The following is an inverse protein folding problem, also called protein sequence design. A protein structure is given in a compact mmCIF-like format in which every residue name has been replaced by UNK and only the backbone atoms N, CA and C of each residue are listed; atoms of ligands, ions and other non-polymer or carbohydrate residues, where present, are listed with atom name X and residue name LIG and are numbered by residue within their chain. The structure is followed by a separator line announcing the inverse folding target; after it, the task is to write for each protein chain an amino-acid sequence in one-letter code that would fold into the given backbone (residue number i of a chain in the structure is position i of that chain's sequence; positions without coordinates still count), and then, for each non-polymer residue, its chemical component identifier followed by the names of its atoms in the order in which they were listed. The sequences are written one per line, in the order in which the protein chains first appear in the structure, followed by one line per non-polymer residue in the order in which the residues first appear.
data_IF_917672981463
#
_entry.id   IF_917672981463
#
_cell.length_a   1.000
_cell.length_b   1.000
_cell.length_c   1.000
_cell.angle_alpha   90.00
_cell.angle_beta   90.00
_cell.angle_gamma   90.00
#
_symmetry.space_group_name_H-M   'P 1'
#
loop_
_entity.id
_entity.type
_entity.pdbx_description
1 polymer ?
#
# COMPACT_ATOMS: atom_id res chain seq x y z
N UNK A 1 -10.46 -7.07 2.02
CA UNK A 1 -10.29 -6.21 1.18
C UNK A 1 -9.28 -6.84 0.51
N UNK A 2 -9.53 -5.78 -1.09
CA UNK A 2 -9.01 -6.12 -2.29
C UNK A 2 -7.21 -5.60 -2.28
N UNK A 3 -6.49 -5.85 -1.13
CA UNK A 3 -5.36 -5.06 -1.02
C UNK A 3 -4.33 -6.06 -0.16
N UNK A 4 -3.01 -5.94 0.00
CA UNK A 4 -2.00 -6.67 -0.01
C UNK A 4 -2.14 -7.61 1.39
N UNK A 5 -2.69 -6.94 2.64
CA UNK A 5 -3.26 -7.45 3.50
C UNK A 5 -3.71 -8.24 3.93
N UNK A 6 -5.30 -8.07 2.45
CA UNK A 6 -6.40 -9.47 2.99
C UNK A 6 -5.92 -9.76 1.66
N UNK A 7 -4.86 -10.21 0.81
CA UNK A 7 -3.95 -11.30 0.45
C UNK A 7 -3.76 -12.06 1.68
N UNK A 8 -2.86 -11.77 2.71
CA UNK A 8 -2.60 -12.22 3.67
C UNK A 8 -3.34 -13.14 4.53
N UNK A 9 -4.70 -12.32 4.96
CA UNK A 9 -5.96 -12.89 5.95
C UNK A 9 -6.08 -14.13 5.18
N UNK A 10 -6.95 -14.37 3.27
CA UNK A 10 -6.75 -15.48 2.64
C UNK A 10 -5.80 -16.19 2.93
N UNK A 11 -4.37 -16.41 2.63
CA UNK A 11 -3.52 -17.01 3.20
C UNK A 11 -3.28 -17.77 4.32
N UNK A 12 -3.89 -16.78 5.90
CA UNK A 12 -4.10 -17.42 6.57
C UNK A 12 -5.17 -18.57 6.86
N UNK A 13 -6.10 -18.13 6.24
CA UNK A 13 -7.65 -19.19 6.26
C UNK A 13 -7.20 -20.47 5.44
N UNK A 14 -6.36 -20.08 4.60
CA UNK A 14 -5.74 -21.43 3.45
C UNK A 14 -5.18 -22.31 4.40
N UNK A 15 -3.98 -21.55 5.24
CA UNK A 15 -3.08 -22.63 6.51
C UNK A 15 -3.48 -22.95 7.12
N UNK A 16 -4.90 -22.49 7.84
CA UNK A 16 -5.52 -23.25 8.96
C UNK A 16 -6.72 -24.44 8.50
N UNK A 17 -7.00 -24.35 7.41
CA UNK A 17 -7.78 -25.99 6.92
C UNK A 17 -6.66 -26.69 6.38
N UNK A 18 -5.45 -25.63 5.30
CA UNK A 18 -4.58 -26.68 5.53
C UNK A 18 -3.62 -27.49 6.74
N UNK A 19 -3.70 -26.51 7.25
CA UNK A 19 -3.24 -27.15 8.73
C UNK A 19 -4.14 -28.30 9.61
N UNK A 20 -5.16 -27.67 9.71
CA UNK A 20 -6.28 -28.79 10.51
C UNK A 20 -6.66 -30.04 9.69
N UNK A 21 -6.99 -29.28 8.70
CA UNK A 21 -8.32 -30.20 8.02
C UNK A 21 -7.76 -30.41 5.87
N UNK A 22 -6.10 -30.93 5.80
CA UNK A 22 -6.03 -30.77 4.58
C UNK A 22 -6.85 -31.27 3.31
N UNK A 23 -7.73 -32.32 4.25
CA UNK A 23 -8.71 -33.02 3.02
C UNK A 23 -10.13 -32.28 2.74
N UNK A 24 -10.01 -31.31 3.46
CA UNK A 24 -11.23 -30.17 2.99
C UNK A 24 -10.99 -29.45 1.84
N UNK A 25 -9.67 -28.86 1.66
CA UNK A 25 -8.93 -28.26 0.58
C UNK A 25 -8.88 -29.31 -1.06
N UNK A 26 -8.45 -30.84 -0.37
CA UNK A 26 -8.29 -31.46 -1.77
C UNK A 26 -10.37 -31.60 -2.69
N UNK A 27 -11.29 -31.02 -1.97
CA UNK A 27 -12.56 -31.28 -2.56
C UNK A 27 -12.50 -29.57 -3.57
N UNK A 28 -13.27 -29.73 -4.88
CA UNK A 28 -12.41 -29.02 -5.64
C UNK A 28 -14.35 -27.96 -5.13
N UNK A 29 -13.43 -26.37 -4.97
CA UNK A 29 -14.69 -25.42 -4.84
C UNK A 29 -15.44 -25.23 -3.23
N UNK A 30 -14.55 -26.45 -3.02
CA UNK A 30 -14.80 -25.81 -0.56
C UNK A 30 -14.27 -24.31 -0.83
N UNK A 31 -13.08 -24.29 -1.00
CA UNK A 31 -12.67 -22.92 -0.91
C UNK A 31 -13.07 -21.78 -2.06
N UNK A 32 -13.37 -20.88 -2.03
CA UNK A 32 -14.07 -19.57 -2.93
C UNK A 32 -13.62 -18.47 -2.03
N UNK A 33 -12.88 -17.77 -3.24
CA UNK A 33 -12.49 -16.16 -3.15
C UNK A 33 -13.61 -14.78 -3.75
N UNK A 34 -14.40 -14.23 -3.04
CA UNK A 34 -14.96 -12.94 -3.74
C UNK A 34 -13.93 -11.94 -4.22
N UNK A 35 -13.61 -11.33 -5.74
CA UNK A 35 -13.08 -10.42 -6.21
C UNK A 35 -13.98 -9.16 -6.40
N UNK A 36 -13.32 -8.26 -5.96
CA UNK A 36 -13.76 -6.43 -6.51
C UNK A 36 -12.71 -5.90 -7.56
N UNK A 37 -13.53 -5.20 -8.08
CA UNK A 37 -12.31 -4.19 -8.97
C UNK A 37 -11.66 -3.38 -7.95
N UNK A 38 -10.59 -3.21 -8.22
CA UNK A 38 -9.46 -2.16 -7.62
C UNK A 38 -9.61 -0.69 -7.91
N UNK A 39 -9.76 -0.68 -9.24
CA UNK A 39 -9.99 0.61 -9.82
C UNK A 39 -10.95 0.53 -10.63
N UNK A 40 -11.62 1.92 -10.72
CA UNK A 40 -12.66 2.02 -12.08
C UNK A 40 -12.87 3.58 -11.96
N UNK A 41 -12.79 3.81 -13.47
CA UNK A 41 -12.72 4.80 -14.78
C UNK A 41 -13.95 5.24 -14.66
N UNK A 42 -14.41 6.43 -14.82
CA UNK A 42 -15.38 7.01 -15.59
C UNK A 42 -15.08 7.88 -16.33
N UNK A 43 -15.46 7.79 -17.69
CA UNK A 43 -15.83 9.11 -18.90
C UNK A 43 -16.79 10.53 -18.38
N UNK A 44 -16.06 11.77 -18.62
CA UNK A 44 -16.59 12.61 -18.31
C UNK A 44 -17.63 12.95 -19.23
N UNK A 45 -17.69 12.39 -20.63
CA UNK A 45 -18.79 11.91 -21.48
C UNK A 45 -20.09 11.07 -21.53
N UNK A 46 -20.05 10.83 -20.00
CA UNK A 46 -21.38 9.85 -19.69
C UNK A 46 -21.23 8.29 -19.84
N UNK A 47 -20.10 7.76 -20.88
CA UNK A 47 -19.94 6.24 -21.12
C UNK A 47 -19.72 5.54 -20.08
N UNK A 48 -20.37 4.15 -19.99
CA UNK A 48 -19.98 3.13 -18.70
C UNK A 48 -18.11 3.17 -18.29
N UNK A 49 -18.69 2.89 -16.93
CA UNK A 49 -17.41 2.82 -15.64
C UNK A 49 -16.90 1.35 -16.16
N UNK A 50 -15.24 1.48 -16.79
CA UNK A 50 -14.41 0.52 -16.82
C UNK A 50 -13.64 -0.02 -15.54
N UNK A 51 -14.11 -0.83 -15.03
CA UNK A 51 -13.26 -1.71 -13.98
C UNK A 51 -11.95 -2.60 -14.04
N UNK A 52 -10.59 -2.16 -13.38
CA UNK A 52 -9.78 -2.95 -13.23
C UNK A 52 -9.73 -3.77 -12.23
N UNK A 53 -9.18 -4.81 -12.24
CA UNK A 53 -8.88 -6.01 -11.33
C UNK A 53 -7.82 -6.03 -10.59
N UNK A 54 -6.80 -6.01 -11.24
CA UNK A 54 -5.32 -5.70 -11.33
C UNK A 54 -4.60 -4.10 -11.15
N UNK A 55 -3.28 -3.93 -11.02
CA UNK A 55 -3.03 -2.65 -11.21
C UNK A 55 -1.89 -2.53 -12.30
N UNK A 56 -1.61 -3.95 -12.44
CA UNK A 56 -0.86 -3.99 -13.67
C UNK A 56 -2.11 -3.19 -15.46
N UNK A 57 -3.17 -4.42 -14.86
CA UNK A 57 -4.09 -4.25 -16.16
C UNK A 57 -4.43 -2.68 -16.10
N UNK A 58 -4.32 -2.16 -15.39
CA UNK A 58 -5.03 -0.25 -15.20
C UNK A 58 -3.85 0.21 -15.87
N UNK A 59 -2.77 -0.17 -15.11
CA UNK A 59 -1.49 0.91 -15.84
C UNK A 59 -1.30 0.51 -17.03
N UNK A 60 -1.50 -0.80 -18.02
CA UNK A 60 -1.27 -1.30 -19.58
C UNK A 60 -2.15 0.08 -19.99
N UNK A 61 -3.70 -0.24 -19.55
CA UNK A 61 -4.70 1.21 -20.11
C UNK A 61 -3.86 2.34 -20.02
N UNK A 62 -3.29 2.77 -18.98
CA UNK A 62 -3.23 4.05 -18.98
C UNK A 62 -2.29 4.14 -19.82
N UNK A 63 -0.61 3.42 -19.93
CA UNK A 63 -0.08 3.56 -21.09
C UNK A 63 -0.65 3.48 -22.64
N UNK A 64 -1.53 2.45 -22.64
CA UNK A 64 -1.72 2.47 -23.75
C UNK A 64 -2.62 3.92 -24.47
N UNK A 65 -2.93 4.60 -23.57
CA UNK A 65 -3.76 6.03 -23.73
C UNK A 65 -2.88 6.54 -23.80
N UNK A 66 -1.66 7.14 -23.09
CA UNK A 66 -0.62 7.71 -22.89
C UNK A 66 0.10 8.06 -24.47
N UNK A 67 0.15 6.60 -25.14
CA UNK A 67 0.95 6.54 -26.46
C UNK A 67 -0.22 7.16 -27.20
N UNK A 68 -1.48 7.04 -27.36
CA UNK A 68 -2.08 7.49 -28.27
C UNK A 68 -2.36 9.01 -28.27
N UNK A 69 -2.00 9.53 -27.54
CA UNK A 69 -2.47 11.00 -27.21
C UNK A 69 -0.61 11.80 -27.88
N UNK A 70 0.51 10.80 -27.28
CA UNK A 70 1.84 11.40 -27.98
C UNK A 70 1.93 11.22 -29.73
N UNK A 71 0.65 9.88 -30.51
CA UNK A 71 0.65 10.08 -31.81
C UNK A 71 0.21 10.63 -32.57
N UNK A 72 -0.73 11.19 -31.77
CA UNK A 72 -2.27 12.33 -32.25
C UNK A 72 -1.31 14.06 -33.25
N UNK A 73 -0.03 13.91 -33.10
CA UNK A 73 0.69 15.03 -33.66
C UNK A 73 0.78 15.15 -35.10
N UNK A 74 0.83 13.92 -35.64
CA UNK A 74 0.41 13.67 -37.09
C UNK A 74 -0.80 12.76 -37.56
N UNK A 75 -1.90 12.98 -37.93
CA UNK A 75 -2.79 12.74 -39.04
C UNK A 75 -4.18 13.49 -39.16
N UNK A 76 -4.12 14.22 -40.07
CA UNK A 76 -5.51 14.87 -40.58
C UNK A 76 -6.00 13.87 -41.61
N UNK A 77 -6.58 13.05 -41.44
CA UNK A 77 -7.48 11.64 -41.84
C UNK A 77 -7.79 10.83 -40.92
N UNK A 78 -8.72 11.35 -40.06
CA UNK A 78 -9.83 10.08 -39.17
C UNK A 78 -10.77 10.00 -40.54
N UNK A 79 -11.13 8.60 -40.37
CA UNK A 79 -12.57 7.91 -40.91
C UNK A 79 -13.60 8.11 -40.24
N UNK A 80 -14.32 8.53 -40.62
CA UNK A 80 -16.03 8.62 -39.88
C UNK A 80 -16.30 8.31 -39.03
N UNK A 81 -16.16 7.60 -37.57
CA UNK A 81 -16.91 6.64 -36.93
C UNK A 81 -16.15 6.55 -35.94
N UNK A 82 -14.34 6.09 -35.73
CA UNK A 82 -13.66 5.89 -34.93
C UNK A 82 -13.63 6.94 -33.49
N UNK A 83 -14.30 6.72 -32.31
CA UNK A 83 -14.25 7.66 -31.41
C UNK A 83 -12.87 7.88 -31.03
N UNK A 84 -11.96 8.82 -30.88
CA UNK A 84 -11.21 8.93 -30.20
C UNK A 84 -11.06 9.00 -28.91
N UNK A 85 -10.01 7.87 -28.40
CA UNK A 85 -9.93 8.09 -26.99
C UNK A 85 -9.81 8.93 -26.14
N UNK A 86 -10.84 9.40 -24.87
CA UNK A 86 -10.63 10.80 -24.25
C UNK A 86 -8.89 11.16 -23.53
N UNK A 87 -8.60 11.78 -23.19
CA UNK A 87 -7.44 12.22 -22.89
C UNK A 87 -8.00 12.10 -21.33
N UNK A 88 -6.79 11.58 -20.07
CA UNK A 88 -6.54 10.89 -19.21
C UNK A 88 -7.15 12.11 -18.05
N UNK A 89 -6.80 13.25 -18.55
CA UNK A 89 -7.17 14.52 -17.91
C UNK A 89 -8.94 14.69 -17.53
N UNK A 90 -9.55 13.79 -18.68
CA UNK A 90 -10.90 13.72 -18.89
C UNK A 90 -11.65 12.83 -18.05
N UNK A 91 -11.08 11.90 -17.61
CA UNK A 91 -11.49 10.49 -16.75
C UNK A 91 -11.54 10.42 -15.38
N UNK A 92 -12.57 10.52 -14.61
CA UNK A 92 -12.17 10.40 -13.23
C UNK A 92 -11.74 8.62 -12.64
N UNK A 93 -10.74 8.77 -12.20
CA UNK A 93 -9.82 7.33 -11.68
C UNK A 93 -10.40 7.54 -10.12
N UNK A 94 -11.12 6.32 -9.67
CA UNK A 94 -11.37 6.06 -8.48
C UNK A 94 -10.68 4.41 -7.98
N UNK A 95 -9.98 4.79 -6.65
CA UNK A 95 -9.53 3.39 -6.24
C UNK A 95 -10.26 2.38 -5.13
N UNK A 96 -10.44 1.60 -5.34
CA UNK A 96 -11.49 0.74 -4.52
C UNK A 96 -10.08 -0.03 -3.82
N UNK A 97 -9.70 -0.01 -2.52
CA UNK A 97 -8.76 -0.39 -1.80
C UNK A 97 -9.70 -1.26 -0.77
N UNK A 98 -10.37 -0.84 -0.06
CA UNK A 98 -11.31 -1.35 0.66
C UNK A 98 -12.76 -1.42 0.21
N UNK A 99 -13.16 -2.62 0.81
CA UNK A 99 -14.86 -3.46 0.49
C UNK A 99 -15.76 -2.32 0.55
N UNK A 100 -15.18 -1.23 1.78
CA UNK A 100 -16.68 -0.32 2.33
C UNK A 100 -16.31 0.96 1.40
N UNK A 101 -15.46 0.95 0.14
CA UNK A 101 -15.46 2.26 -1.26
C UNK A 101 -16.89 1.88 -1.46
N UNK A 102 -16.88 0.33 -1.77
CA UNK A 102 -18.14 0.33 -2.66
C UNK A 102 -19.92 0.65 -1.90
N UNK A 103 -20.41 1.26 -3.11
CA UNK A 103 -21.84 1.68 -2.43
C UNK A 103 -22.82 0.01 -2.56
N UNK A 104 -24.04 0.68 -1.91
CA UNK A 104 -25.05 -0.84 -1.76
C UNK A 104 -25.48 -1.29 -3.25
N UNK A 105 -25.18 -0.44 -4.48
CA UNK A 105 -26.31 -0.62 -5.19
C UNK A 105 -24.91 -1.53 -6.27
N UNK A 106 -23.33 -1.12 -6.07
CA UNK A 106 -22.55 -1.47 -6.78
C UNK A 106 -21.93 -3.20 -6.01
N UNK A 107 -22.62 -3.30 -4.82
CA UNK A 107 -22.44 -4.59 -4.46
C UNK A 107 -23.59 -5.46 -4.69
N UNK A 108 -24.76 -4.49 -5.03
CA UNK A 108 -26.25 -5.69 -6.08
C UNK A 108 -25.73 -6.14 -7.01
N UNK A 109 -24.83 -5.12 -7.82
CA UNK A 109 -24.33 -5.51 -9.44
C UNK A 109 -23.64 -6.88 -9.11
N UNK A 110 -22.66 -6.87 -8.03
CA UNK A 110 -21.38 -7.64 -8.19
C UNK A 110 -21.98 -9.10 -7.81
N UNK A 111 -23.36 -9.42 -7.39
CA UNK A 111 -23.83 -10.47 -6.80
C UNK A 111 -25.04 -10.93 -7.75
N UNK A 112 -25.20 -10.00 -8.82
CA UNK A 112 -25.76 -10.24 -9.93
C UNK A 112 -24.97 -11.16 -10.42
N UNK A 113 -23.91 -10.56 -11.02
CA UNK A 113 -22.89 -10.71 -11.74
C UNK A 113 -21.38 -11.88 -10.81
N UNK A 114 -22.18 -12.51 -10.11
CA UNK A 114 -21.57 -13.18 -8.85
C UNK A 114 -20.50 -14.33 -9.56
N UNK A 115 -20.54 -15.09 -11.28
CA UNK A 115 -19.91 -16.04 -11.75
C UNK A 115 -18.60 -15.14 -11.92
N UNK A 116 -18.46 -13.29 -12.21
CA UNK A 116 -17.22 -12.79 -12.92
C UNK A 116 -16.43 -12.59 -11.33
N UNK A 117 -17.05 -12.70 -10.18
CA UNK A 117 -16.62 -11.91 -8.58
C UNK A 117 -15.95 -12.62 -8.15
N UNK A 118 -16.64 -14.48 -8.38
CA UNK A 118 -15.88 -15.80 -7.83
C UNK A 118 -15.20 -16.63 -8.61
N UNK A 119 -13.98 -17.03 -7.86
CA UNK A 119 -13.01 -17.59 -8.32
C UNK A 119 -12.73 -18.66 -7.01
N UNK A 120 -12.62 -20.05 -7.83
CA UNK A 120 -12.70 -20.95 -7.19
C UNK A 120 -11.03 -21.21 -7.07
N UNK A 121 -10.76 -22.03 -5.47
CA UNK A 121 -9.26 -22.58 -5.48
C UNK A 121 -9.47 -24.05 -5.94
N UNK A 122 -8.57 -24.35 -6.74
CA UNK A 122 -8.71 -26.00 -7.37
C UNK A 122 -8.18 -27.12 -6.63
N UNK A 123 -9.04 -27.93 -6.63
CA UNK A 123 -8.04 -29.37 -5.70
C UNK A 123 -7.10 -28.83 -5.36
N UNK A 124 -6.27 -29.56 -3.99
CA UNK A 124 -5.24 -29.05 -3.68
C UNK A 124 -4.50 -30.55 -3.84
N UNK A 125 -3.42 -30.26 -4.93
CA UNK A 125 -2.14 -30.58 -5.10
C UNK A 125 -0.53 -31.24 -4.40
N UNK A 126 -0.22 -31.66 -4.42
CA UNK A 126 1.17 -32.14 -3.99
C UNK A 126 2.31 -30.77 -3.51
N UNK A 127 2.43 -30.01 -5.25
CA UNK A 127 3.41 -28.92 -4.82
C UNK A 127 2.54 -27.88 -4.32
N UNK A 128 1.39 -27.64 -4.13
CA UNK A 128 0.52 -26.59 -3.32
C UNK A 128 0.85 -26.72 -2.08
N UNK A 129 0.78 -28.26 -0.86
CA UNK A 129 0.99 -28.29 0.13
C UNK A 129 2.58 -27.60 0.76
N UNK A 130 3.23 -27.75 -0.75
CA UNK A 130 4.86 -27.51 -0.49
C UNK A 130 4.86 -26.53 -0.35
N UNK A 131 4.11 -25.36 -1.66
CA UNK A 131 4.22 -23.55 -1.05
C UNK A 131 3.15 -23.14 0.21
N UNK A 132 2.50 -23.78 0.41
CA UNK A 132 1.86 -23.87 2.07
C UNK A 132 2.47 -23.31 3.32
N UNK A 133 3.17 -24.45 3.37
CA UNK A 133 4.19 -24.49 4.05
C UNK A 133 5.40 -24.18 4.05
N UNK A 134 6.32 -23.38 2.55
CA UNK A 134 6.72 -22.66 2.65
C UNK A 134 6.49 -21.17 3.39
N UNK A 135 4.93 -20.66 2.96
CA UNK A 135 4.78 -19.43 3.37
C UNK A 135 4.70 -19.55 5.03
N UNK A 136 4.12 -20.07 5.25
CA UNK A 136 3.04 -20.75 6.50
C UNK A 136 3.76 -20.60 7.95
N UNK A 137 5.03 -22.01 7.57
CA UNK A 137 5.84 -22.43 8.35
C UNK A 137 7.18 -21.27 9.30
N UNK A 138 6.93 -21.68 10.47
CA UNK A 138 8.03 -20.44 11.30
C UNK A 138 9.62 -21.18 11.45
N UNK A 139 9.28 -22.10 10.70
CA UNK A 139 10.96 -22.76 10.40
C UNK A 139 11.37 -22.95 9.60
N UNK A 140 10.85 -22.19 8.28
CA UNK A 140 11.28 -21.82 6.92
C UNK A 140 11.54 -20.76 6.40
N UNK A 141 11.53 -19.98 7.94
CA UNK A 141 12.39 -18.51 7.73
C UNK A 141 13.55 -18.26 6.33
N UNK A 142 14.40 -19.28 6.74
CA UNK A 142 15.47 -19.21 5.72
C UNK A 142 14.89 -19.28 4.00
N UNK A 143 14.51 -20.39 3.72
CA UNK A 143 13.41 -20.52 2.72
C UNK A 143 12.44 -19.59 1.78
N UNK A 144 11.92 -18.84 3.04
CA UNK A 144 11.37 -17.67 2.88
C UNK A 144 12.33 -16.24 2.30
N UNK A 145 12.93 -16.26 3.07
CA UNK A 145 14.22 -15.02 2.07
C UNK A 145 14.58 -15.57 0.25
N UNK A 146 15.05 -16.87 0.48
CA UNK A 146 15.23 -17.60 -1.04
C UNK A 146 14.51 -17.11 -2.06
N UNK A 147 13.24 -17.49 -1.60
CA UNK A 147 12.25 -17.25 -2.30
C UNK A 147 11.40 -15.72 -2.59
N UNK A 148 11.99 -14.83 -1.69
CA UNK A 148 11.81 -13.38 -1.94
C UNK A 148 12.99 -12.55 -2.16
N UNK A 149 13.96 -13.48 -2.78
CA UNK A 149 15.06 -12.86 -3.14
C UNK A 149 15.85 -13.21 -4.60
N UNK A 150 15.27 -14.42 -5.38
CA UNK A 150 15.75 -15.16 -6.63
C UNK A 150 14.73 -15.78 -6.71
N UNK A 151 13.31 -16.38 -6.51
CA UNK A 151 12.67 -17.25 -6.96
C UNK A 151 11.38 -16.35 -7.56
N UNK A 152 11.82 -15.35 -7.31
CA UNK A 152 10.20 -14.32 -7.63
C UNK A 152 9.55 -13.55 -9.28
N UNK A 153 9.43 -13.39 -9.43
CA UNK A 153 8.32 -11.96 -10.31
C UNK A 153 7.90 -11.26 -9.85
N UNK A 154 8.26 -10.22 -8.85
CA UNK A 154 6.99 -9.16 -8.65
C UNK A 154 6.30 -8.24 -9.52
N UNK A 155 6.30 -8.70 -11.21
CA UNK A 155 5.43 -8.15 -12.19
C UNK A 155 4.28 -9.15 -12.45
N UNK A 156 4.72 -10.48 -11.41
CA UNK A 156 3.56 -11.21 -12.01
C UNK A 156 2.36 -11.19 -10.85
N UNK A 157 1.49 -11.28 -11.55
CA UNK A 157 -0.21 -11.13 -10.61
C UNK A 157 -1.01 -12.67 -11.29
N UNK A 158 -2.23 -12.43 -10.30
CA UNK A 158 -2.84 -13.77 -10.96
C UNK A 158 -3.49 -12.89 -12.06
N UNK A 159 -4.27 -13.57 -12.81
CA UNK A 159 -4.88 -13.24 -14.10
C UNK A 159 -6.18 -13.22 -13.02
N UNK A 160 -6.81 -12.14 -13.40
CA UNK A 160 -7.86 -11.62 -12.96
C UNK A 160 -9.24 -11.96 -13.44
N UNK A 161 -9.58 -12.35 -14.51
CA UNK A 161 -10.44 -13.33 -15.22
C UNK A 161 -10.57 -14.71 -15.12
N UNK A 162 -9.33 -15.21 -14.89
CA UNK A 162 -9.09 -16.58 -14.41
C UNK A 162 -10.76 -17.25 -13.66
N UNK A 163 -11.57 -17.93 -13.50
CA UNK A 163 -12.72 -18.39 -12.99
C UNK A 163 -11.85 -19.32 -11.55
N UNK A 164 -10.69 -19.96 -12.10
CA UNK A 164 -10.24 -20.66 -10.43
C UNK A 164 -8.53 -20.10 -10.43
N UNK A 165 -8.28 -20.61 -9.36
CA UNK A 165 -6.48 -20.44 -8.85
C UNK A 165 -6.27 -21.60 -8.00
N UNK A 166 -5.00 -21.89 -8.53
CA UNK A 166 -4.07 -23.17 -7.69
C UNK A 166 -3.63 -22.27 -6.40
N UNK A 167 -3.54 -23.11 -5.76
CA UNK A 167 -3.27 -22.58 -3.88
C UNK A 167 -1.29 -21.91 -4.56
N UNK A 168 -0.61 -23.24 -5.12
CA UNK A 168 0.77 -22.40 -6.13
C UNK A 168 0.84 -20.81 -6.42
N UNK A 169 0.10 -21.20 -7.19
CA UNK A 169 -0.28 -19.48 -8.02
C UNK A 169 -0.73 -18.42 -7.09
N UNK A 170 -1.66 -18.69 -5.89
CA UNK A 170 -2.12 -18.01 -5.14
C UNK A 170 -0.99 -17.39 -4.05
N UNK A 171 0.21 -18.74 -3.82
CA UNK A 171 1.50 -18.13 -2.73
C UNK A 171 1.92 -17.33 -3.62
N UNK A 172 2.43 -17.76 -4.40
CA UNK A 172 3.66 -17.09 -5.54
C UNK A 172 3.54 -16.17 -6.41
N UNK A 173 1.85 -15.77 -6.58
CA UNK A 173 1.66 -14.59 -7.53
C UNK A 173 0.59 -13.58 -6.88
N UNK A 174 0.18 -14.02 -6.15
CA UNK A 174 -0.96 -13.37 -5.16
C UNK A 174 0.31 -12.72 -3.40
N UNK A 175 0.49 -14.09 -2.39
CA UNK A 175 0.53 -13.77 -1.10
C UNK A 175 2.04 -12.94 -1.13
N UNK A 176 2.93 -13.11 -2.61
CA UNK A 176 3.79 -12.95 -2.40
C UNK A 176 4.45 -11.59 -2.24
N UNK A 177 2.98 -10.75 -2.73
CA UNK A 177 3.12 -9.07 -2.55
C UNK A 177 3.02 -8.74 -1.58
N UNK A 178 1.89 -9.48 -0.81
CA UNK A 178 2.19 -9.01 0.72
C UNK A 178 3.15 -8.84 1.43
N UNK A 179 3.92 -10.25 1.02
CA UNK A 179 5.18 -10.36 1.94
C UNK A 179 6.06 -9.25 1.78
N UNK A 180 6.41 -9.00 0.15
CA UNK A 180 7.45 -7.90 0.03
C UNK A 180 6.86 -6.61 0.35
N UNK A 181 5.25 -5.74 0.60
CA UNK A 181 5.22 -4.59 0.95
C UNK A 181 5.43 -4.78 2.60
N UNK A 182 5.05 -6.15 3.30
CA UNK A 182 5.77 -6.35 4.75
C UNK A 182 6.98 -5.94 5.07
N UNK A 183 7.91 -6.31 4.27
CA UNK A 183 9.25 -6.10 3.66
C UNK A 183 9.69 -4.44 3.99
N UNK A 184 8.76 -4.04 3.22
CA UNK A 184 8.86 -2.35 2.70
C UNK A 184 8.58 -1.63 3.85
N UNK A 185 7.35 -1.96 4.45
CA UNK A 185 6.63 -1.24 5.38
C UNK A 185 7.09 -1.75 6.94
N UNK A 186 8.24 -2.32 7.23
CA UNK A 186 8.65 -2.93 8.66
C UNK A 186 10.47 -2.12 8.28
N UNK A 187 10.65 -2.77 7.84
CA UNK A 187 12.01 -2.01 7.27
C UNK A 187 12.84 -1.17 6.84
N UNK A 188 13.63 -0.21 7.49
CA UNK A 188 13.63 1.34 7.25
C UNK A 188 14.70 1.07 6.05
N UNK A 189 15.01 1.95 5.37
CA UNK A 189 16.15 1.92 3.86
C UNK A 189 17.56 2.75 4.77
N UNK A 190 18.08 2.50 4.05
CA UNK A 190 19.47 2.48 4.90
C UNK A 190 20.34 4.28 4.80
N UNK A 191 19.74 4.71 3.81
CA UNK A 191 20.21 6.16 3.40
C UNK A 191 19.14 7.34 4.63
N UNK A 192 18.15 7.03 5.06
CA UNK A 192 17.59 7.75 6.11
C UNK A 192 17.06 7.74 7.49
N UNK A 193 17.37 5.70 7.62
CA UNK A 193 17.13 5.27 8.60
C UNK A 193 15.37 5.11 9.17
N UNK A 194 14.69 5.28 7.90
CA UNK A 194 13.33 5.48 8.19
C UNK A 194 12.57 4.80 7.36
N UNK A 195 11.31 3.72 7.83
CA UNK A 195 9.91 3.75 7.43
C UNK A 195 9.12 4.63 6.66
N UNK A 196 8.40 4.10 5.80
CA UNK A 196 8.01 4.33 4.92
C UNK A 196 6.51 5.48 5.62
N UNK A 197 6.12 5.01 7.04
CA UNK A 197 5.10 5.65 7.36
C UNK A 197 5.96 7.18 8.30
N UNK A 198 7.41 6.89 8.68
CA UNK A 198 8.18 7.64 9.55
C UNK A 198 8.37 9.13 7.82
N UNK A 199 8.51 8.82 7.24
CA UNK A 199 9.06 9.54 5.85
C UNK A 199 7.68 10.27 5.52
N UNK A 200 6.65 9.29 5.53
CA UNK A 200 5.58 10.43 5.16
C UNK A 200 5.16 10.79 6.27
N UNK A 201 5.22 11.03 7.37
CA UNK A 201 5.31 12.19 8.82
C UNK A 201 6.04 13.20 8.69
N UNK A 202 7.19 13.00 8.27
CA UNK A 202 8.31 14.00 7.95
C UNK A 202 8.33 14.71 6.53
N UNK A 203 7.93 13.99 5.18
CA UNK A 203 7.50 14.76 4.41
C UNK A 203 6.40 15.87 4.54
N UNK A 204 4.98 15.39 5.52
CA UNK A 204 3.83 16.13 5.51
C UNK A 204 4.48 17.21 6.71
N UNK A 205 5.24 17.02 7.68
CA UNK A 205 5.73 18.30 8.27
C UNK A 205 7.15 18.86 7.74
N UNK A 206 7.22 18.85 6.68
CA UNK A 206 8.32 19.56 5.76
C UNK A 206 7.07 20.86 4.89
N UNK A 207 6.02 19.56 4.14
CA UNK A 207 5.09 20.36 3.39
C UNK A 207 4.22 21.54 4.42
N UNK A 208 3.92 21.50 5.26
CA UNK A 208 3.02 22.02 6.62
C UNK A 208 4.19 23.11 6.80
N UNK A 209 5.67 22.90 6.62
CA UNK A 209 6.44 24.28 7.33
C UNK A 209 6.33 23.90 9.11
N UNK A 210 5.63 22.77 10.04
CA UNK A 210 5.97 22.94 10.96
C UNK A 210 7.16 23.12 11.85
N UNK A 211 7.51 24.32 11.59
CA UNK A 211 8.85 24.74 12.26
C UNK A 211 8.09 25.52 13.53
N UNK A 212 7.92 26.57 13.27
CA UNK A 212 7.57 27.72 14.79
C UNK A 212 6.55 27.44 15.72
N UNK A 213 5.53 26.84 15.17
CA UNK A 213 4.02 26.79 15.78
C UNK A 213 3.66 24.69 15.86
N UNK A 214 3.29 24.86 17.41
CA UNK A 214 2.78 23.15 17.73
C UNK A 214 1.50 22.97 17.43
N UNK A 215 1.25 22.11 16.66
CA UNK A 215 -0.06 21.26 16.35
C UNK A 215 -0.35 20.09 17.11
N UNK A 216 -1.51 20.11 17.74
CA UNK A 216 -1.83 18.56 17.82
C UNK A 216 -1.39 17.24 16.64
N UNK A 217 -1.28 16.36 17.90
CA UNK A 217 -0.84 14.98 16.95
C UNK A 217 -1.71 14.94 16.19
N UNK A 218 -3.29 14.75 16.28
CA UNK A 218 -4.18 14.31 15.66
C UNK A 218 -4.63 15.33 14.68
N UNK A 219 -4.29 16.59 14.24
CA UNK A 219 -4.37 17.51 13.60
C UNK A 219 -3.36 16.97 12.34
N UNK A 220 -2.23 17.02 13.15
CA UNK A 220 -1.14 16.17 11.85
C UNK A 220 -0.91 15.70 11.06
N UNK A 221 -1.61 13.96 11.87
CA UNK A 221 -1.74 12.47 11.71
C UNK A 221 -2.87 13.01 10.08
N UNK A 222 -4.01 14.03 10.49
CA UNK A 222 -5.11 13.81 9.41
C UNK A 222 -4.27 14.59 8.19
N UNK A 223 -3.44 15.85 8.59
CA UNK A 223 -2.75 16.57 7.30
C UNK A 223 -1.96 15.56 6.46
N UNK A 224 -1.41 14.59 7.74
CA UNK A 224 0.13 13.28 6.68
C UNK A 224 -0.94 13.08 6.03
N UNK A 225 -2.08 11.93 6.66
CA UNK A 225 -2.97 11.05 5.74
C UNK A 225 -3.53 11.60 4.38
N UNK A 226 -4.06 12.69 4.67
CA UNK A 226 -4.73 13.56 3.49
C UNK A 226 -3.15 13.94 2.57
N UNK A 227 -2.51 14.23 2.74
CA UNK A 227 -1.81 14.70 1.82
C UNK A 227 -0.14 13.60 1.34
N UNK A 228 -0.48 12.20 1.79
CA UNK A 228 0.84 11.40 1.76
C UNK A 228 -0.33 9.86 1.34
N UNK A 229 -1.28 10.32 1.02
CA UNK A 229 -2.48 8.84 0.87
C UNK A 229 -2.03 8.05 1.42
N UNK A 230 -2.13 7.71 3.08
CA UNK A 230 -1.65 6.93 3.74
C UNK A 230 -3.00 6.54 4.54
N UNK A 231 -3.16 4.84 4.35
CA UNK A 231 -3.90 3.95 3.81
C UNK A 231 -4.37 3.02 5.28
N UNK A 232 -2.95 2.67 6.21
CA UNK A 232 -3.43 1.99 7.25
C UNK A 232 -3.67 2.21 8.74
N UNK A 233 -4.90 2.98 8.35
CA UNK A 233 -5.59 3.99 9.51
C UNK A 233 -4.63 5.06 10.40
N UNK A 234 -5.66 6.47 10.90
CA UNK A 234 -4.84 7.26 11.58
C UNK A 234 -4.40 7.01 13.32
N UNK A 235 -4.89 5.52 13.93
CA UNK A 235 -4.19 5.23 14.92
C UNK A 235 -2.62 4.98 15.04
N UNK A 236 -2.40 4.11 13.72
CA UNK A 236 -1.00 3.89 13.46
C UNK A 236 0.03 4.63 13.15
N UNK A 237 -0.68 6.25 12.55
CA UNK A 237 0.21 7.58 12.17
C UNK A 237 0.38 7.81 13.55
N UNK A 238 -0.82 8.13 14.87
CA UNK A 238 -0.63 8.89 15.95
C UNK A 238 1.25 8.28 16.72
N UNK A 239 0.75 6.97 16.53
CA UNK A 239 1.83 6.09 16.99
C UNK A 239 2.99 6.12 17.14
N UNK A 240 2.97 6.51 14.86
CA UNK A 240 4.49 6.75 14.23
C UNK A 240 4.87 8.62 14.84
N UNK A 241 3.94 9.23 14.91
CA UNK A 241 4.50 11.01 15.37
C UNK A 241 4.87 10.77 16.70
N UNK A 242 4.04 9.80 17.43
CA UNK A 242 4.73 9.81 19.32
C UNK A 242 5.85 9.22 19.09
N UNK A 243 6.77 8.10 18.73
CA UNK A 243 7.81 7.43 18.53
C UNK A 243 8.91 8.20 17.80
N UNK A 244 8.61 9.31 16.75
CA UNK A 244 9.39 10.26 16.31
C UNK A 244 9.58 11.29 17.19
N UNK A 245 8.80 11.75 17.94
CA UNK A 245 8.98 12.74 19.21
C UNK A 245 9.70 12.08 20.54
N UNK A 246 9.40 11.13 20.92
CA UNK A 246 10.34 10.52 21.96
C UNK A 246 11.78 10.93 22.65
N UNK A 247 12.27 11.55 23.51
CA UNK A 247 13.09 12.18 23.85
C UNK A 247 13.66 10.76 25.37
N UNK A 248 12.86 10.18 25.67
CA UNK A 248 13.85 9.35 27.18
C UNK A 248 14.74 8.47 26.78
N UNK A 249 15.60 8.42 27.84
CA UNK A 249 16.32 7.54 27.97
C UNK A 249 16.53 6.24 27.14
N UNK A 250 16.65 5.39 25.90
CA UNK A 250 16.62 4.42 25.13
C UNK A 250 15.41 4.36 24.11
N UNK A 251 15.19 5.81 23.80
CA UNK A 251 14.26 5.88 22.51
C UNK A 251 15.24 6.72 21.63
N UNK A 252 15.70 8.04 20.91
CA UNK A 252 15.72 8.44 19.92
C UNK A 252 16.98 9.05 20.23
N UNK A 253 18.05 8.82 20.05
CA UNK A 253 19.14 10.12 20.19
C UNK A 253 18.91 11.27 19.86
N UNK A 254 18.24 11.41 18.59
CA UNK A 254 18.24 12.84 18.06
C UNK A 254 16.81 12.81 17.71
N UNK A 255 15.85 13.02 18.36
CA UNK A 255 14.57 13.31 17.88
C UNK A 255 14.18 13.98 16.99
N UNK A 256 13.36 13.97 15.86
CA UNK A 256 13.19 15.08 14.84
C UNK A 256 12.11 15.55 14.74
N UNK A 257 10.95 15.03 15.54
CA UNK A 257 9.49 15.85 16.52
C UNK A 257 10.41 16.27 17.92
N UNK A 258 9.33 17.50 18.49
CA UNK A 258 9.71 17.94 19.46
C UNK A 258 8.42 17.47 20.00
N UNK A 259 8.58 16.70 21.58
CA UNK A 259 6.90 16.20 22.63
C UNK A 259 6.81 17.53 23.18
N UNK A 260 5.82 18.06 22.77
CA UNK A 260 4.95 19.03 23.25
C UNK A 260 3.52 18.63 24.46
N UNK A 261 4.33 18.08 25.36
CA UNK A 261 3.42 17.32 26.54
C UNK A 261 3.77 15.53 26.88
N UNK A 262 2.68 14.84 26.96
CA UNK A 262 2.80 13.70 27.81
C UNK A 262 2.98 12.50 26.62
N UNK A 263 4.47 12.19 26.20
CA UNK A 263 5.12 10.88 25.00
C UNK A 263 4.98 10.00 25.28
N UNK A 264 4.92 9.97 26.57
CA UNK A 264 5.48 8.68 27.15
C UNK A 264 7.15 8.75 27.72
N UNK A 265 6.97 7.76 28.76
CA UNK A 265 8.66 8.06 29.26
C UNK A 265 8.93 6.46 29.58
N UNK A 266 10.63 6.56 30.01
CA UNK A 266 10.87 5.51 30.43
C UNK A 266 10.48 4.18 30.96
N UNK A 267 9.88 4.70 31.90
CA UNK A 267 9.03 3.57 32.61
C UNK A 267 8.20 2.51 32.40
N UNK A 268 7.57 2.91 30.98
CA UNK A 268 6.49 2.21 30.00
C UNK A 268 7.50 1.88 29.02
N UNK A 269 8.58 2.41 28.38
CA UNK A 269 9.02 2.96 26.92
C UNK A 269 8.23 3.39 26.29
N UNK A 270 7.81 4.07 26.77
CA UNK A 270 6.86 5.23 25.99
C UNK A 270 5.40 4.77 25.45
N UNK A 271 5.06 3.87 26.12
CA UNK A 271 3.68 3.27 26.07
C UNK A 271 2.77 3.96 27.15
N UNK A 272 3.05 5.10 27.72
CA UNK A 272 2.48 5.73 29.04
C UNK A 272 2.13 7.16 28.31
N UNK A 273 2.46 7.56 26.54
CA UNK A 273 1.60 8.50 26.14
C UNK A 273 -0.02 8.83 26.54
N UNK A 274 0.32 10.19 26.90
CA UNK A 274 -1.22 10.61 26.61
C UNK A 274 -1.69 10.75 25.21
N UNK A 275 -3.34 10.94 25.12
CA UNK A 275 -4.06 10.41 24.59
C UNK A 275 -3.55 11.65 23.00
N UNK A 276 -3.40 11.37 21.72
CA UNK A 276 -3.01 12.14 20.79
C UNK A 276 -3.84 13.76 20.27
N UNK A 277 -5.08 13.69 21.25
CA UNK A 277 -5.63 14.88 21.48
C UNK A 277 -5.28 16.21 22.21
N UNK A 278 -4.53 15.89 23.53
CA UNK A 278 -3.97 16.70 24.30
C UNK A 278 -2.69 16.95 23.92
N UNK A 279 -1.35 16.22 22.93
CA UNK A 279 -0.65 16.40 23.25
C UNK A 279 -0.27 17.05 21.74
N UNK A 280 0.99 18.19 21.65
CA UNK A 280 1.58 18.55 20.61
C UNK A 280 2.46 18.37 20.21
N UNK A 281 3.10 18.88 18.93
CA UNK A 281 4.42 18.69 18.59
C UNK A 281 4.93 19.51 16.93
N UNK A 282 5.43 19.76 16.97
CA UNK A 282 6.52 20.23 15.58
C UNK A 282 7.51 19.46 15.31
N UNK A 283 8.19 19.93 14.28
CA UNK A 283 9.51 19.68 13.54
C UNK A 283 10.92 20.36 14.82
N UNK A 284 11.99 19.34 15.38
CA UNK A 284 12.51 19.82 15.84
C UNK A 284 13.37 20.48 15.04
N UNK A 285 14.24 21.79 15.81
CA UNK A 285 15.08 22.73 15.06
C UNK A 285 16.02 22.14 14.61
N UNK A 286 16.59 20.90 14.68
CA UNK A 286 18.14 20.25 14.46
C UNK A 286 17.55 19.35 13.07
N UNK A 287 15.81 18.92 13.00
CA UNK A 287 15.77 18.53 11.61
C UNK A 287 15.88 18.76 10.29
N UNK A 288 15.81 20.16 10.08
CA UNK A 288 16.10 20.55 9.15
C UNK A 288 17.42 21.10 8.86
N UNK A 289 18.54 21.10 9.93
CA UNK A 289 19.82 21.07 9.33
C UNK A 289 20.23 19.44 8.90
N UNK A 290 19.63 18.52 9.48
CA UNK A 290 19.56 17.05 9.22
C UNK A 290 19.42 16.61 7.67
N UNK A 291 17.83 17.72 7.52
CA UNK A 291 17.58 17.42 6.19
C UNK A 291 17.50 18.49 5.09
N UNK A 292 18.41 18.71 4.56
CA UNK A 292 18.82 20.18 4.04
C UNK A 292 17.82 20.79 3.04
N UNK A 293 16.81 21.68 2.96
CA UNK A 293 15.84 22.16 2.37
C UNK A 293 16.49 21.92 0.51
N UNK A 294 17.49 22.28 -0.05
CA UNK A 294 18.08 22.49 -0.93
C UNK A 294 18.04 21.30 -1.80
N UNK A 295 18.37 19.98 -0.66
CA UNK A 295 18.76 18.76 -1.52
C UNK A 295 16.63 18.20 -1.74
N UNK A 296 15.76 18.88 -1.04
CA UNK A 296 14.73 18.52 -1.86
C UNK A 296 14.10 18.37 -3.00
N UNK A 297 14.19 19.07 -3.80
CA UNK A 297 14.30 19.24 -5.26
C UNK A 297 14.94 18.15 -6.06
N UNK A 298 16.14 17.20 -5.77
CA UNK A 298 16.69 16.41 -5.65
C UNK A 298 16.47 14.84 -5.55
N UNK A 299 15.42 14.71 -4.85
CA UNK A 299 15.13 13.56 -4.65
C UNK A 299 13.87 13.43 -5.49
N UNK A 300 13.53 11.74 -5.30
CA UNK A 300 12.71 11.24 -6.39
C UNK A 300 11.35 11.06 -5.78
N UNK A 301 10.45 11.82 -5.63
CA UNK A 301 9.07 11.64 -5.42
C UNK A 301 8.37 10.46 -5.93
N UNK A 302 7.80 9.37 -5.10
CA UNK A 302 6.76 8.51 -5.36
C UNK A 302 5.66 9.07 -5.86
N UNK A 303 4.85 8.42 -6.77
CA UNK A 303 3.34 8.51 -7.14
C UNK A 303 2.39 7.43 -6.41
N UNK A 304 1.61 8.22 -5.39
CA UNK A 304 0.28 6.99 -4.86
C UNK A 304 -1.06 7.77 -5.53
N UNK A 305 -2.16 7.21 -5.67
CA UNK A 305 -3.25 7.39 -5.80
C UNK A 305 -3.84 8.26 -6.17
N UNK A 306 -2.42 8.88 -7.97
CA UNK A 306 -2.60 10.02 -8.48
C UNK A 306 -1.91 11.34 -8.03
N UNK A 307 -1.36 11.43 -6.40
CA UNK A 307 -0.67 12.47 -6.14
C UNK A 307 0.99 12.42 -5.89
N UNK A 308 1.99 13.32 -5.64
CA UNK A 308 2.73 13.16 -5.51
C UNK A 308 2.81 12.77 -3.98
N UNK A 309 3.56 11.88 -3.32
CA UNK A 309 3.83 11.80 -2.09
C UNK A 309 4.85 11.87 -1.42
N UNK A 310 5.72 11.31 -0.39
CA UNK A 310 6.86 11.46 -0.14
C UNK A 310 8.00 10.58 -0.76
N UNK A 311 9.53 11.20 -0.92
CA UNK A 311 10.48 10.43 -1.70
C UNK A 311 10.38 9.09 -1.22
N UNK A 312 11.15 8.04 -2.06
CA UNK A 312 12.19 7.20 -1.91
C UNK A 312 12.62 6.95 -0.47
N UNK A 313 13.53 7.74 -0.30
CA UNK A 313 14.46 8.23 0.79
C UNK A 313 14.53 9.42 0.60
N UNK A 314 14.87 10.40 2.32
CA UNK A 314 15.83 11.55 1.89
C UNK A 314 17.30 11.18 2.29
N UNK A 315 17.74 12.16 1.56
CA UNK A 315 19.35 12.06 1.99
C UNK A 315 19.73 13.11 3.34
N UNK A 316 19.81 12.70 4.39
CA UNK A 316 20.43 13.35 5.48
C UNK A 316 22.19 14.01 5.65
N UNK A 317 22.35 14.55 6.16
CA UNK A 317 23.99 15.03 6.40
C UNK A 317 25.00 14.12 6.98
N UNK A 318 24.17 13.23 7.90
CA UNK A 318 24.63 11.88 8.82
C UNK A 318 23.98 11.00 8.07
N UNK A 319 24.26 9.87 8.36
CA UNK A 319 23.57 8.36 8.51
C UNK A 319 22.67 8.40 9.60
N UNK A 320 21.48 8.93 10.15
CA UNK A 320 20.15 8.72 11.19
C UNK A 320 20.07 7.45 11.11
N UNK A 321 20.49 6.68 10.64
CA UNK A 321 20.23 5.05 11.09
C UNK A 321 20.85 4.39 12.45
N UNK A 322 22.04 5.09 12.55
CA UNK A 322 23.16 4.83 13.44
C UNK A 322 23.12 5.75 14.74
#
# INVERSE_FOLDING_TARGET
DQDTDGSHIKGLVINLFHHFWPNLLSHEGFLQQFITPIVKTRSARGKEAQSFYSIPEFKEWQDARRATVAGSDIADGAEEGVTQPEKLENVSIKYYKGLGTNTAAEGREYFKALALHRKQFQALQSADAAAIDLAFNKDKAGHRKHWLTTQHDLSAYLDPHSSSVSYEEFINKELIHFSYADIQRSIPNVIDGLKPSQRKVLYGCFKKKLIKEEAKVVQIAGYIAEHTAYHHGEASLHSTIINMAQDFVGANNVPLLVASGQFGTRAQGGKDFASPRYVFTRLSPITRLLFPEEDDSFLRYEEEDGQTVEPTYFVPVIPTLL
#
